data_IF_433788810964
#
_entry.id   IF_433788810964
#
_cell.length_a   1.000
_cell.length_b   1.000
_cell.length_c   1.000
_cell.angle_alpha   90.00
_cell.angle_beta   90.00
_cell.angle_gamma   90.00
#
_symmetry.space_group_name_H-M   'P 1'
#
loop_
_entity.id
_entity.type
_entity.pdbx_description
1 polymer ?
#
# COMPACT_ATOMS: atom_id res chain seq x y z
N UNK A 1 -6.56 -2.36 19.53
CA UNK A 1 -7.34 -1.66 18.80
C UNK A 1 -7.09 -0.96 17.90
N UNK A 2 -5.89 0.58 17.94
CA UNK A 2 -5.02 1.43 17.17
C UNK A 2 -5.00 0.97 15.62
N UNK A 3 -3.90 -0.72 15.70
CA UNK A 3 -4.34 -0.89 14.26
C UNK A 3 -5.28 -1.46 13.38
N UNK A 4 -6.36 -1.70 14.03
CA UNK A 4 -7.70 -1.76 13.87
C UNK A 4 -8.74 -0.46 13.13
N UNK A 5 -8.73 0.12 13.69
CA UNK A 5 -8.77 1.46 13.26
C UNK A 5 -8.04 1.95 12.10
N UNK A 6 -6.60 1.84 12.04
CA UNK A 6 -5.87 2.46 10.80
C UNK A 6 -6.05 1.89 9.75
N UNK A 7 -6.47 0.20 10.18
CA UNK A 7 -7.06 -0.43 8.71
C UNK A 7 -8.24 0.26 8.33
N UNK A 8 -9.66 0.72 9.72
CA UNK A 8 -10.81 0.93 8.78
C UNK A 8 -10.17 2.55 8.34
N UNK A 9 -9.40 2.91 8.23
CA UNK A 9 -9.07 4.18 7.64
C UNK A 9 -8.53 4.00 6.13
N UNK A 10 -7.94 3.17 6.36
CA UNK A 10 -7.26 2.57 5.18
C UNK A 10 -8.23 1.94 3.69
N UNK A 11 -9.33 1.08 4.68
CA UNK A 11 -10.71 1.05 3.98
C UNK A 11 -11.22 1.69 3.45
N UNK A 12 -11.56 2.55 3.92
CA UNK A 12 -12.44 4.14 3.36
C UNK A 12 -11.88 4.55 2.68
N UNK A 13 -10.41 4.87 2.73
CA UNK A 13 -10.02 5.81 1.91
C UNK A 13 -10.03 4.66 0.47
N UNK A 14 -9.49 3.36 0.25
CA UNK A 14 -9.73 2.91 -0.63
C UNK A 14 -11.26 2.90 -1.26
N UNK A 15 -12.43 2.91 -0.37
CA UNK A 15 -13.78 2.76 -0.64
C UNK A 15 -14.49 4.22 -1.68
N UNK A 16 -13.66 5.66 -1.27
CA UNK A 16 -13.77 6.73 -1.42
C UNK A 16 -13.15 6.96 -3.18
N UNK A 17 -12.06 6.35 -2.99
CA UNK A 17 -11.35 6.00 -4.23
C UNK A 17 -12.20 5.62 -5.61
N UNK A 18 -13.05 4.88 -5.34
CA UNK A 18 -14.08 4.25 -6.83
C UNK A 18 -14.95 5.57 -7.07
N UNK A 19 -15.07 6.86 -6.08
CA UNK A 19 -15.97 8.14 -6.44
C UNK A 19 -15.28 9.18 -6.66
N UNK A 20 -14.14 9.76 -5.94
CA UNK A 20 -13.36 10.93 -6.30
C UNK A 20 -12.43 10.68 -7.63
N UNK A 21 -11.86 9.69 -7.75
CA UNK A 21 -11.55 8.62 -9.14
C UNK A 21 -10.23 10.25 -9.09
N UNK A 22 -9.10 9.79 -10.18
CA UNK A 22 -8.36 11.11 -10.70
C UNK A 22 -7.25 11.37 -9.23
N UNK A 23 -6.74 12.41 -9.36
CA UNK A 23 -5.61 12.78 -8.70
C UNK A 23 -6.03 12.17 -6.87
N UNK A 24 -7.12 11.95 -6.69
CA UNK A 24 -7.32 11.36 -5.10
C UNK A 24 -7.01 9.94 -4.74
N UNK A 25 -7.00 9.12 -6.32
CA UNK A 25 -5.96 7.64 -5.87
C UNK A 25 -4.36 7.79 -5.02
N UNK A 26 -3.99 9.19 -5.30
CA UNK A 26 -2.87 9.07 -4.66
C UNK A 26 -2.76 9.24 -2.62
N UNK A 27 -3.83 9.70 -2.62
CA UNK A 27 -3.62 9.47 -0.76
C UNK A 27 -3.65 7.95 -0.68
N UNK A 28 -5.01 7.23 -1.67
CA UNK A 28 -5.05 5.60 -0.57
C UNK A 28 -3.42 5.06 -1.24
N UNK A 29 -3.00 5.26 -2.42
CA UNK A 29 -1.79 4.86 -2.43
C UNK A 29 -0.58 5.13 -1.42
N UNK A 30 -0.60 6.65 -1.49
CA UNK A 30 0.64 6.90 -0.55
C UNK A 30 0.46 5.93 0.83
N UNK A 31 -1.24 6.13 1.42
CA UNK A 31 -1.46 5.83 2.60
C UNK A 31 -1.16 4.25 2.95
N UNK A 32 -1.60 3.17 1.84
CA UNK A 32 -1.60 2.20 1.78
C UNK A 32 0.51 1.45 1.50
N UNK A 33 1.16 2.14 0.77
CA UNK A 33 2.79 2.15 0.85
C UNK A 33 3.31 2.44 1.50
N UNK A 34 2.77 3.23 2.75
CA UNK A 34 3.78 3.82 3.33
C UNK A 34 3.28 2.72 4.72
N UNK A 35 2.11 2.14 5.12
CA UNK A 35 1.66 1.08 6.22
C UNK A 35 2.45 0.16 5.64
N UNK A 36 2.38 -0.50 4.49
CA UNK A 36 2.56 -2.00 3.78
C UNK A 36 4.03 -2.10 4.09
N UNK A 37 4.90 -1.11 3.22
CA UNK A 37 6.37 -1.36 3.50
C UNK A 37 7.11 -0.70 4.34
N UNK A 38 6.07 -0.58 5.57
CA UNK A 38 6.92 0.21 6.65
C UNK A 38 6.58 -1.19 7.82
N UNK A 39 5.66 -1.89 7.93
CA UNK A 39 5.36 -3.61 8.27
C UNK A 39 6.24 -4.45 7.59
N UNK A 40 6.46 -4.39 6.45
CA UNK A 40 6.91 -5.34 5.69
C UNK A 40 8.58 -5.36 6.10
N UNK A 41 9.41 -4.13 6.66
CA UNK A 41 10.53 -3.66 7.16
C UNK A 41 10.86 -4.04 8.56
N UNK A 42 9.59 -4.31 9.40
CA UNK A 42 9.40 -4.78 10.51
C UNK A 42 9.82 -6.33 10.96
N UNK A 43 8.58 -6.93 9.62
CA UNK A 43 8.76 -8.33 9.66
C UNK A 43 10.58 -9.07 8.99
N UNK A 44 10.76 -8.07 8.09
CA UNK A 44 12.09 -8.32 7.53
C UNK A 44 13.30 -8.20 9.28
N UNK A 45 12.87 -7.24 9.83
CA UNK A 45 14.06 -6.98 11.03
C UNK A 45 13.78 -8.20 12.20
N UNK A 46 12.52 -8.83 12.36
CA UNK A 46 12.43 -10.14 13.15
C UNK A 46 12.60 -11.07 12.69
N UNK A 47 12.80 -11.43 11.24
CA UNK A 47 13.12 -12.76 10.45
C UNK A 47 14.68 -12.17 10.95
N UNK A 48 15.68 -11.10 10.76
CA UNK A 48 17.15 -11.26 11.07
C UNK A 48 17.09 -11.00 12.09
N UNK A 49 16.92 -10.67 13.14
CA UNK A 49 17.37 -10.40 14.47
C UNK A 49 17.07 -11.91 15.10
N UNK A 50 15.28 -12.25 15.19
CA UNK A 50 14.80 -13.44 15.97
C UNK A 50 14.58 -14.31 15.40
N UNK A 51 14.93 -14.90 13.54
CA UNK A 51 14.58 -15.83 13.06
C UNK A 51 12.89 -16.10 13.33
N UNK A 52 12.13 -14.91 13.15
CA UNK A 52 10.56 -14.97 13.46
C UNK A 52 10.06 -16.00 12.24
N UNK A 53 10.14 -17.21 11.84
CA UNK A 53 9.39 -17.54 10.81
C UNK A 53 8.18 -17.59 10.99
N UNK A 54 7.16 -17.09 11.54
CA UNK A 54 5.85 -17.38 12.12
C UNK A 54 4.94 -17.54 10.67
N UNK A 55 3.70 -17.20 11.26
CA UNK A 55 2.47 -18.02 9.84
C UNK A 55 2.23 -15.97 9.66
N UNK A 56 2.44 -15.21 10.87
CA UNK A 56 2.23 -13.89 10.70
C UNK A 56 2.74 -12.97 10.66
N UNK A 57 4.48 -13.06 10.64
CA UNK A 57 5.38 -12.52 10.48
C UNK A 57 6.04 -12.59 8.53
N UNK A 58 6.00 -13.66 8.55
CA UNK A 58 6.87 -14.39 7.21
C UNK A 58 5.44 -14.92 6.20
N UNK A 59 6.28 -15.26 4.88
CA UNK A 59 5.49 -15.85 4.10
C UNK A 59 4.49 -14.49 3.50
N UNK A 60 2.98 -14.97 3.33
CA UNK A 60 2.18 -14.20 2.14
C UNK A 60 2.15 -13.45 3.11
N UNK A 61 1.84 -12.68 4.59
CA UNK A 61 1.64 -11.37 5.01
C UNK A 61 2.81 -10.43 4.48
N UNK A 62 4.41 -10.72 5.02
CA UNK A 62 5.47 -10.20 4.27
C UNK A 62 5.34 -10.17 3.02
N UNK A 63 4.79 -11.21 1.79
CA UNK A 63 4.95 -10.32 0.65
C UNK A 63 3.71 -9.70 -0.15
N UNK A 64 2.95 -9.86 1.31
CA UNK A 64 1.52 -8.97 0.20
C UNK A 64 1.80 -7.19 0.99
N UNK A 65 2.77 -7.23 2.17
CA UNK A 65 2.77 -5.92 2.76
C UNK A 65 3.73 -5.16 1.34
N UNK A 66 4.83 -6.19 0.53
CA UNK A 66 5.83 -5.35 -0.48
C UNK A 66 4.88 -5.36 -1.67
N UNK A 67 4.46 -6.58 -2.66
CA UNK A 67 3.97 -6.54 -3.54
C UNK A 67 2.31 -5.59 -3.93
N UNK A 68 1.23 -5.32 -3.20
CA UNK A 68 0.29 -4.84 -2.83
C UNK A 68 0.84 -3.04 -2.92
N UNK A 69 1.88 -2.59 -2.15
CA UNK A 69 2.42 -1.16 -2.42
C UNK A 69 3.03 -0.98 -4.27
N UNK A 70 4.12 -2.07 -4.48
CA UNK A 70 4.19 -1.65 -5.69
C UNK A 70 3.11 -1.77 -6.85
N UNK A 71 2.49 -2.90 -6.83
CA UNK A 71 1.92 -2.88 -7.68
C UNK A 71 0.78 -1.26 -7.82
N UNK A 72 0.68 -0.99 -6.74
CA UNK A 72 -0.47 0.16 -6.97
C UNK A 72 0.19 1.29 -7.40
N UNK A 73 1.65 1.61 -6.52
CA UNK A 73 2.40 2.46 -6.81
C UNK A 73 2.67 2.38 -8.79
N UNK A 74 2.79 1.21 -9.00
CA UNK A 74 3.30 1.02 -10.56
C UNK A 74 1.77 1.58 -11.48
N UNK A 75 0.89 1.49 -10.80
CA UNK A 75 -0.65 1.54 -11.75
C UNK A 75 -0.79 2.76 -11.65
N UNK A 76 -0.57 3.62 -10.32
CA UNK A 76 -0.74 4.90 -10.52
C UNK A 76 -0.13 5.81 -11.43
N UNK A 77 1.60 5.69 -11.24
CA UNK A 77 2.29 6.29 -12.18
C UNK A 77 1.79 5.79 -13.33
N UNK A 78 1.63 4.84 -13.86
CA UNK A 78 0.96 4.51 -15.10
C UNK A 78 -0.33 5.31 -15.51
N UNK A 79 -0.93 5.38 -14.73
CA UNK A 79 -2.57 6.51 -14.87
C UNK A 79 -2.29 7.78 -14.68
N UNK A 80 -1.38 8.38 -14.25
CA UNK A 80 -0.86 9.95 -13.95
C UNK A 80 0.13 10.46 -15.37
N UNK A 81 0.76 9.66 -15.88
CA UNK A 81 1.56 9.67 -16.93
C UNK A 81 0.57 9.69 -18.51
N UNK A 82 -0.47 8.69 -18.36
CA UNK A 82 -1.36 9.17 -19.08
C UNK A 82 -1.90 10.37 -19.38
N UNK A 83 -2.91 10.82 -17.88
CA UNK A 83 -3.65 11.59 -17.79
C UNK A 83 -2.40 13.10 -18.11
N UNK A 84 -1.49 13.33 -18.04
CA UNK A 84 -0.63 14.21 -18.43
C UNK A 84 -0.55 14.17 -20.06
N UNK A 85 0.04 13.60 -20.70
CA UNK A 85 -0.39 13.23 -22.21
C UNK A 85 -1.59 13.78 -22.32
N UNK A 86 -3.00 13.53 -22.13
CA UNK A 86 -4.14 13.58 -22.68
C UNK A 86 -4.69 15.36 -22.38
N UNK A 87 -3.44 15.77 -21.35
CA UNK A 87 -3.65 17.25 -21.21
C UNK A 87 -2.86 18.66 -22.18
N UNK A 88 -1.74 17.40 -22.38
CA UNK A 88 -0.85 18.45 -23.50
C UNK A 88 -1.16 17.88 -25.42
N UNK A 89 -2.35 17.65 -25.38
CA UNK A 89 -2.74 17.34 -26.98
C UNK A 89 -4.38 18.69 -27.04
#
# INVERSE_FOLDING_TARGET
>A
MELGFANLGRALLGILSIRFRGTFWVAPVVTNSVFGLGAAYIHLREIFEHSNYSPGNAGPVLVLDIVVPVVAIALLVGYLRKRSGESAA
#
